data_IF_621427167389
#
_entry.id   IF_621427167389
#
_cell.length_a   1.000
_cell.length_b   1.000
_cell.length_c   1.000
_cell.angle_alpha   90.00
_cell.angle_beta   90.00
_cell.angle_gamma   90.00
#
_symmetry.space_group_name_H-M   'P 1'
#
loop_
_entity.id
_entity.type
_entity.pdbx_description
1 polymer ?
#
# COMPACT_ATOMS: atom_id res chain seq x y z
N UNK A 1 4.59 -1.46 0.39
CA UNK A 1 3.52 -2.09 -0.99
C UNK A 1 4.66 -2.14 -2.17
N UNK A 2 4.22 -3.06 -3.16
CA UNK A 2 4.99 -3.27 -4.60
C UNK A 2 3.99 -1.68 -5.59
N UNK A 3 5.06 -0.99 -5.92
CA UNK A 3 5.10 -0.57 -7.14
C UNK A 3 4.52 -1.10 -8.05
N UNK A 4 3.23 -0.73 -8.95
CA UNK A 4 2.65 -1.17 -10.34
C UNK A 4 2.38 -2.97 -10.30
N UNK A 5 2.29 -3.07 -8.92
CA UNK A 5 1.40 -4.70 -8.78
C UNK A 5 0.26 -5.33 -9.39
N UNK A 6 -1.05 -4.11 -9.53
CA UNK A 6 -1.86 -4.54 -10.63
C UNK A 6 -0.99 -4.71 -12.10
N UNK A 7 -0.89 -3.96 -12.53
CA UNK A 7 -0.32 -4.05 -13.79
C UNK A 7 0.56 -5.21 -13.99
N UNK A 8 1.28 -5.58 -13.33
CA UNK A 8 1.82 -7.05 -13.30
C UNK A 8 0.52 -8.22 -13.66
N UNK A 9 -0.40 -8.33 -12.68
CA UNK A 9 -1.52 -9.04 -12.68
C UNK A 9 -2.23 -9.05 -13.73
N UNK A 10 -2.87 -7.51 -14.19
CA UNK A 10 -3.53 -7.41 -15.42
C UNK A 10 -2.53 -7.85 -16.94
N UNK A 11 -1.42 -7.88 -16.83
CA UNK A 11 -0.01 -8.14 -18.12
C UNK A 11 0.05 -9.46 -17.88
N UNK A 12 0.16 -9.84 -16.80
CA UNK A 12 0.86 -11.30 -16.79
C UNK A 12 -0.02 -12.53 -15.96
N UNK A 13 -1.44 -11.78 -16.12
CA UNK A 13 -2.17 -12.54 -14.89
C UNK A 13 -1.96 -13.25 -13.31
N UNK A 14 -2.55 -13.58 -12.38
CA UNK A 14 -2.31 -13.46 -10.77
C UNK A 14 -1.62 -14.48 -10.63
N UNK A 15 -1.42 -15.50 -11.48
CA UNK A 15 0.07 -16.60 -11.34
C UNK A 15 1.15 -16.03 -11.18
N UNK A 16 1.54 -14.47 -11.96
CA UNK A 16 2.34 -14.11 -12.29
C UNK A 16 2.86 -13.27 -11.01
N UNK A 17 1.77 -12.44 -10.54
CA UNK A 17 1.52 -11.49 -9.50
C UNK A 17 1.90 -12.78 -8.01
N UNK A 18 1.33 -13.71 -7.81
CA UNK A 18 1.80 -14.50 -6.52
C UNK A 18 3.32 -15.11 -6.75
N UNK A 19 3.54 -15.12 -7.71
CA UNK A 19 5.26 -15.79 -8.43
C UNK A 19 5.99 -14.54 -7.31
N UNK A 20 5.57 -13.30 -8.02
CA UNK A 20 5.95 -12.06 -7.31
C UNK A 20 6.14 -12.00 -6.00
N UNK A 21 5.22 -11.85 -5.58
CA UNK A 21 4.94 -11.84 -4.16
C UNK A 21 5.72 -12.69 -3.23
N UNK A 22 5.78 -14.17 -3.52
CA UNK A 22 7.15 -15.10 -3.48
C UNK A 22 8.16 -14.47 -3.48
N UNK A 23 8.57 -13.87 -4.44
CA UNK A 23 10.46 -13.69 -4.38
C UNK A 23 10.58 -12.03 -3.73
N UNK A 24 9.38 -11.51 -3.64
CA UNK A 24 9.66 -10.27 -2.57
C UNK A 24 9.32 -10.65 -1.22
N UNK A 25 8.77 -11.50 -0.75
CA UNK A 25 8.54 -12.18 0.44
C UNK A 25 10.30 -12.94 1.03
N UNK A 26 10.39 -13.62 0.22
CA UNK A 26 11.97 -14.02 -0.11
C UNK A 26 13.13 -12.78 0.57
N UNK A 27 13.53 -12.21 -0.38
CA UNK A 27 13.97 -11.11 -0.60
C UNK A 27 13.76 -10.14 0.42
N UNK A 28 12.73 -9.96 1.48
CA UNK A 28 12.48 -9.11 2.67
C UNK A 28 12.81 -9.78 3.75
N UNK A 29 12.70 -11.50 3.34
CA UNK A 29 12.97 -12.18 4.95
C UNK A 29 14.20 -12.91 4.85
N UNK A 30 14.96 -12.66 3.86
CA UNK A 30 17.02 -12.34 3.97
C UNK A 30 17.59 -11.07 4.21
N UNK A 31 16.22 -10.26 4.43
CA UNK A 31 17.05 -8.48 5.02
C UNK A 31 16.33 -8.85 6.83
N UNK A 32 15.40 -9.20 6.87
CA UNK A 32 14.98 -9.52 8.65
C UNK A 32 15.76 -9.91 9.19
N UNK A 33 16.13 -9.64 10.49
CA UNK A 33 16.82 -10.15 11.75
C UNK A 33 15.90 -11.39 12.71
N UNK A 34 16.43 -12.05 13.00
CA UNK A 34 15.79 -13.07 13.63
C UNK A 34 14.93 -12.73 14.83
N UNK A 35 14.73 -11.03 15.25
CA UNK A 35 14.07 -10.62 15.82
C UNK A 35 12.92 -10.17 15.51
N UNK A 36 13.10 -9.51 13.94
CA UNK A 36 12.14 -8.81 12.84
C UNK A 36 10.94 -9.45 12.74
N UNK A 37 9.51 -8.78 12.55
CA UNK A 37 8.27 -9.36 12.43
C UNK A 37 7.99 -8.99 10.76
N UNK A 38 8.00 -10.26 9.86
CA UNK A 38 7.60 -10.09 8.68
C UNK A 38 6.44 -10.43 8.34
N UNK A 39 5.41 -9.72 8.32
CA UNK A 39 4.03 -10.00 7.58
C UNK A 39 3.65 -9.43 6.22
N UNK A 40 2.51 -10.30 5.46
CA UNK A 40 1.90 -9.52 4.24
C UNK A 40 0.76 -9.66 5.08
N UNK A 41 0.08 -7.95 4.59
CA UNK A 41 -0.92 -7.49 5.46
C UNK A 41 -2.32 -7.60 4.75
N UNK A 42 -2.29 -7.98 2.96
CA UNK A 42 -2.90 -8.00 2.14
C UNK A 42 -2.87 -7.54 0.70
N UNK A 43 -3.19 -8.49 -0.04
CA UNK A 43 -2.48 -7.94 -2.09
C UNK A 43 -1.15 -7.61 -1.92
N UNK A 44 -0.82 -6.48 -1.61
CA UNK A 44 0.86 -6.33 -2.46
C UNK A 44 1.08 -5.54 -1.41
N UNK A 45 1.05 -5.38 -0.04
CA UNK A 45 1.03 -4.71 1.28
C UNK A 45 2.46 -5.59 1.87
N UNK A 46 3.20 -5.16 2.39
CA UNK A 46 4.06 -5.93 3.35
C UNK A 46 4.36 -5.19 4.75
N UNK A 47 4.09 -5.49 5.82
CA UNK A 47 5.09 -4.85 6.92
C UNK A 47 5.75 -5.42 7.63
N UNK A 48 6.41 -4.61 8.53
CA UNK A 48 7.86 -4.96 9.12
C UNK A 48 8.07 -4.06 10.47
N UNK A 49 8.01 -4.90 11.37
CA UNK A 49 7.94 -4.47 12.80
C UNK A 49 9.88 -4.88 13.19
N UNK A 50 10.19 -3.58 13.42
CA UNK A 50 12.00 -3.53 13.50
C UNK A 50 12.25 -3.44 15.65
N UNK A 51 12.26 -4.29 16.30
CA UNK A 51 12.38 -4.27 17.21
C UNK A 51 13.70 -2.97 17.42
N UNK A 52 13.66 -2.36 18.39
CA UNK A 52 14.65 -1.58 19.26
C UNK A 52 15.50 -1.06 18.22
N UNK A 53 15.22 -0.66 17.81
CA UNK A 53 16.05 0.57 16.46
C UNK A 53 15.73 2.28 17.01
N UNK A 54 16.50 3.00 16.25
CA UNK A 54 16.42 4.09 16.90
C UNK A 54 16.23 4.48 15.01
N UNK A 55 16.22 6.08 14.32
CA UNK A 55 15.40 6.84 13.39
C UNK A 55 16.59 6.14 12.28
N UNK A 56 17.85 6.49 12.72
CA UNK A 56 18.84 6.40 11.63
C UNK A 56 18.73 5.06 11.39
N UNK A 57 18.90 3.82 12.52
CA UNK A 57 18.90 2.44 12.06
C UNK A 57 17.54 2.05 11.10
N UNK A 58 16.22 2.61 11.05
CA UNK A 58 14.93 2.48 10.65
C UNK A 58 15.27 3.20 9.29
N UNK A 59 16.07 4.37 9.08
CA UNK A 59 15.96 4.40 7.42
C UNK A 59 17.19 3.64 6.89
N UNK A 60 18.82 2.94 7.75
CA UNK A 60 19.31 2.29 7.01
C UNK A 60 18.70 0.96 6.57
N UNK A 61 17.75 0.46 6.86
CA UNK A 61 17.08 -1.05 6.93
C UNK A 61 15.77 -0.46 5.69
N UNK A 62 14.90 0.82 5.85
CA UNK A 62 14.43 0.75 4.94
C UNK A 62 15.01 1.20 3.51
N UNK A 63 16.42 1.98 3.51
CA UNK A 63 16.43 2.14 2.37
C UNK A 63 17.38 0.48 1.76
N UNK A 64 17.96 -0.15 2.44
CA UNK A 64 18.77 -1.34 2.34
C UNK A 64 17.10 -2.31 1.78
N UNK A 65 15.96 -2.12 2.08
CA UNK A 65 14.64 -2.45 1.19
C UNK A 65 14.80 -2.54 -0.16
N UNK A 66 14.33 -0.94 -0.43
CA UNK A 66 14.04 -0.15 -1.49
C UNK A 66 15.63 -0.98 -2.71
N UNK A 67 16.82 -0.81 -1.99
CA UNK A 67 17.95 -1.22 -2.47
C UNK A 67 18.21 -2.54 -3.25
N UNK A 68 17.58 -3.42 -2.34
CA UNK A 68 16.88 -5.07 -2.30
C UNK A 68 16.21 -5.22 -3.50
N UNK A 69 14.89 -4.56 -3.22
CA UNK A 69 13.80 -4.93 -4.33
C UNK A 69 14.36 -4.70 -5.53
N UNK A 70 14.66 -3.59 -5.42
CA UNK A 70 14.85 -2.60 -7.36
C UNK A 70 16.12 -3.53 -7.87
N UNK A 71 16.95 -4.50 -7.38
CA UNK A 71 18.20 -5.43 -7.47
C UNK A 71 17.30 -6.51 -8.05
N UNK A 72 16.23 -6.75 -7.52
CA UNK A 72 15.05 -8.23 -7.46
C UNK A 72 14.55 -7.76 -9.18
N UNK A 73 15.00 -8.54 -10.04
CA UNK A 73 14.57 -8.80 -11.17
C UNK A 73 13.51 -10.33 -11.21
N UNK A 74 12.18 -9.91 -10.98
CA UNK A 74 11.46 -11.04 -11.48
C UNK A 74 10.97 -11.30 -13.00
N UNK A 75 11.48 -12.92 -12.91
CA UNK A 75 11.30 -13.35 -14.33
C UNK A 75 9.94 -13.88 -14.51
N UNK A 76 9.04 -13.05 -15.17
CA UNK A 76 8.03 -13.51 -15.55
C UNK A 76 7.89 -13.58 -16.77
N UNK A 77 7.09 -14.95 -17.01
CA UNK A 77 6.88 -15.40 -18.68
C UNK A 77 7.96 -15.23 -19.84
N UNK A 78 9.33 -15.37 -19.23
CA UNK A 78 10.69 -14.69 -19.93
C UNK A 78 10.86 -13.62 -20.28
N UNK A 79 10.48 -12.62 -19.58
CA UNK A 79 10.32 -10.97 -19.25
C UNK A 79 10.60 -10.91 -17.78
N UNK A 80 11.82 -9.95 -18.14
CA UNK A 80 12.74 -9.33 -17.13
C UNK A 80 11.95 -7.94 -15.88
N UNK A 81 10.92 -8.10 -15.20
CA UNK A 81 10.23 -7.03 -14.48
C UNK A 81 11.21 -6.43 -13.68
N UNK A 82 11.04 -5.16 -13.18
CA UNK A 82 12.23 -4.60 -12.17
C UNK A 82 10.77 -4.59 -11.18
N UNK A 83 11.32 -4.77 -10.07
CA UNK A 83 10.46 -4.73 -8.44
C UNK A 83 11.01 -3.58 -7.78
N UNK A 84 9.92 -3.01 -7.90
CA UNK A 84 10.25 -1.63 -6.75
C UNK A 84 8.99 -1.69 -5.99
N UNK A 85 9.45 -1.04 -5.14
CA UNK A 85 8.35 -0.62 -3.78
C UNK A 85 8.65 0.95 -3.29
N UNK A 86 7.18 0.94 -2.40
CA UNK A 86 7.11 2.85 -1.60
C UNK A 86 6.81 2.35 -0.31
N UNK A 87 7.39 2.36 0.44
CA UNK A 87 8.30 2.41 1.88
C UNK A 87 7.74 3.25 2.59
N UNK A 88 6.69 2.97 3.67
CA UNK A 88 6.40 4.22 4.83
C UNK A 88 7.29 3.41 6.22
N UNK A 89 7.86 4.77 7.04
CA UNK A 89 8.16 4.51 8.08
C UNK A 89 7.97 5.30 9.22
N UNK A 90 7.74 4.59 10.32
CA UNK A 90 6.87 5.38 11.58
C UNK A 90 7.48 4.91 12.73
N UNK A 91 8.09 5.53 13.63
CA UNK A 91 8.76 5.00 14.80
C UNK A 91 7.61 5.15 16.12
N UNK A 92 7.59 3.82 16.87
CA UNK A 92 6.72 4.09 18.02
C UNK A 92 6.92 5.20 18.85
N UNK A 93 7.33 6.04 19.08
CA UNK A 93 6.99 6.98 19.63
C UNK A 93 6.02 8.00 20.23
N UNK A 94 5.05 6.98 21.22
CA UNK A 94 4.01 7.29 21.97
C UNK A 94 2.81 6.93 21.26
N UNK A 95 3.15 6.67 19.95
CA UNK A 95 1.86 6.32 18.95
C UNK A 95 1.04 5.02 19.86
N UNK A 96 -0.54 5.05 19.24
CA UNK A 96 -0.53 3.54 19.91
C UNK A 96 -1.00 2.55 18.44
N UNK A 97 -0.76 1.65 18.75
CA UNK A 97 -0.62 0.54 17.75
C UNK A 97 -1.68 0.79 16.29
N UNK A 98 -2.88 1.84 16.32
CA UNK A 98 -3.65 2.19 15.11
C UNK A 98 -2.78 3.39 14.71
N UNK A 99 -2.42 4.25 15.33
CA UNK A 99 -2.03 5.59 14.90
C UNK A 99 -0.16 5.11 14.09
N UNK A 100 0.30 4.18 14.46
CA UNK A 100 1.56 3.91 14.04
C UNK A 100 1.44 3.26 12.57
N UNK A 101 0.35 2.42 12.45
CA UNK A 101 0.05 1.50 11.20
C UNK A 101 -0.25 3.15 10.07
N UNK A 102 -1.45 4.28 10.78
CA UNK A 102 -2.07 5.25 9.91
C UNK A 102 -0.69 5.98 9.32
N UNK A 103 -0.09 6.21 10.50
CA UNK A 103 1.59 7.08 10.39
C UNK A 103 2.04 6.30 9.36
N UNK A 104 2.27 4.94 9.26
CA UNK A 104 3.21 4.20 8.27
C UNK A 104 2.65 4.41 6.32
N UNK A 105 1.28 3.94 6.64
CA UNK A 105 0.92 4.25 5.30
C UNK A 105 0.84 6.11 4.90
N UNK A 106 0.76 6.94 5.88
CA UNK A 106 1.16 8.20 5.34
C UNK A 106 1.84 8.22 4.67
N UNK A 107 2.99 7.77 5.61
CA UNK A 107 4.47 7.98 5.02
C UNK A 107 4.81 6.83 3.46
N UNK A 108 4.57 5.83 3.49
CA UNK A 108 4.42 5.56 2.51
C UNK A 108 3.56 5.69 0.68
N UNK A 109 2.44 6.62 1.31
CA UNK A 109 1.76 7.25 0.04
C UNK A 109 2.83 8.94 -0.12
N UNK A 110 3.60 8.93 1.01
CA UNK A 110 3.96 10.54 0.45
C UNK A 110 5.38 9.50 -0.43
N UNK A 111 6.23 8.71 -0.33
CA UNK A 111 7.16 7.57 -1.19
C UNK A 111 6.47 7.47 -2.52
N UNK A 112 5.12 7.35 -2.84
CA UNK A 112 4.17 6.91 -3.48
C UNK A 112 4.33 8.30 -4.51
N UNK A 113 3.77 9.39 -3.92
CA UNK A 113 3.42 10.61 -4.57
C UNK A 113 4.87 11.51 -5.07
N UNK A 114 6.35 11.24 -4.35
CA UNK A 114 7.60 11.67 -4.54
C UNK A 114 7.85 10.67 -5.99
N UNK A 115 7.56 9.83 -6.50
CA UNK A 115 7.73 9.19 -7.59
C UNK A 115 7.91 7.54 -7.49
N UNK A 116 7.86 6.99 -6.34
CA UNK A 116 7.81 5.57 -6.08
C UNK A 116 9.62 5.10 -5.61
N UNK A 117 9.64 4.13 -5.45
CA UNK A 117 10.83 3.15 -5.34
C UNK A 117 11.91 3.90 -4.92
N UNK A 118 10.98 4.36 -3.04
CA UNK A 118 11.38 5.09 -2.20
C UNK A 118 11.04 4.76 -0.77
N UNK A 119 12.07 5.36 0.35
CA UNK A 119 11.39 4.79 1.52
C UNK A 119 10.82 6.71 2.27
N UNK A 120 10.07 6.94 2.94
CA UNK A 120 9.76 8.12 3.36
C UNK A 120 9.39 7.74 5.32
N UNK A 121 9.53 8.74 6.07
CA UNK A 121 9.51 8.70 6.95
C UNK A 121 8.05 9.50 7.42
N UNK A 122 7.09 9.16 8.68
CA UNK A 122 5.99 10.04 8.64
C UNK A 122 7.06 10.94 9.56
N UNK A 123 6.55 12.11 9.62
CA UNK A 123 6.83 13.27 10.06
C UNK A 123 5.72 13.68 11.17
N UNK A 124 5.67 13.74 12.24
CA UNK A 124 4.28 14.45 13.05
C UNK A 124 4.48 16.16 12.15
N UNK A 125 3.50 16.84 11.62
CA UNK A 125 4.07 17.97 11.06
C UNK A 125 3.09 19.32 12.73
N UNK A 126 4.23 20.11 13.00
CA UNK A 126 4.07 20.86 14.22
C UNK A 126 2.53 21.54 13.67
N UNK A 127 2.51 22.13 12.26
CA UNK A 127 1.84 23.17 12.12
C UNK A 127 0.53 22.87 10.73
N UNK A 128 0.42 21.78 10.91
CA UNK A 128 -0.72 21.08 9.60
C UNK A 128 -1.31 20.29 10.25
N UNK A 129 -3.33 20.79 9.83
CA UNK A 129 -4.34 19.73 10.53
C UNK A 129 -4.13 18.39 9.68
N UNK A 130 -3.98 17.55 10.56
CA UNK A 130 -4.02 16.03 10.96
C UNK A 130 -4.44 15.82 9.00
N UNK A 131 -3.37 14.96 8.54
CA UNK A 131 -3.61 14.42 7.20
C UNK A 131 -3.42 12.71 7.47
N UNK A 132 -3.05 12.55 8.42
CA UNK A 132 -3.49 11.07 8.84
C UNK A 132 -4.48 10.95 9.38
N UNK A 133 -5.34 11.91 9.31
CA UNK A 133 -6.70 11.68 8.99
C UNK A 133 -7.37 11.28 7.32
N UNK A 134 -6.47 10.73 7.02
CA UNK A 134 -7.14 10.69 5.28
C UNK A 134 -7.95 9.45 5.20
N UNK A 135 -7.01 8.43 6.00
CA UNK A 135 -8.49 7.27 6.47
C UNK A 135 -9.45 7.51 7.70
N UNK A 136 -9.09 7.97 8.74
CA UNK A 136 -9.71 8.60 9.80
C UNK A 136 -10.80 9.72 9.05
N UNK A 137 -10.18 10.87 8.08
CA UNK A 137 -11.24 11.74 7.87
C UNK A 137 -11.38 10.99 6.92
N UNK A 138 -11.58 10.21 5.91
CA UNK A 138 -12.50 9.71 4.81
C UNK A 138 -13.34 8.75 6.15
N UNK A 139 -13.24 7.98 6.97
CA UNK A 139 -14.41 7.38 7.40
C UNK A 139 -14.83 8.24 8.64
N UNK A 140 -14.05 9.37 9.15
CA UNK A 140 -15.07 10.66 9.43
C UNK A 140 -15.86 11.39 8.84
N UNK A 141 -15.32 11.28 7.49
CA UNK A 141 -16.14 12.09 6.21
C UNK A 141 -17.00 11.03 5.69
N UNK A 142 -17.11 10.22 5.53
CA UNK A 142 -18.25 8.90 5.28
C UNK A 142 -19.05 8.99 6.45
N UNK A 143 -18.91 8.59 7.92
CA UNK A 143 -19.59 9.06 8.91
C UNK A 143 -20.76 10.09 8.84
N UNK A 144 -20.30 11.19 8.65
CA UNK A 144 -20.38 12.53 8.19
C UNK A 144 -21.39 12.26 6.83
N UNK A 145 -20.86 12.10 6.29
CA UNK A 145 -21.66 11.75 4.75
C UNK A 145 -23.63 10.90 5.39
N UNK A 146 -23.19 9.34 5.66
CA UNK A 146 -23.94 8.75 6.45
C UNK A 146 -25.30 9.73 7.14
N UNK A 147 -24.72 10.55 8.16
CA UNK A 147 -25.71 11.31 8.67
C UNK A 147 -26.68 12.16 8.50
N UNK A 148 -25.83 13.12 7.31
CA UNK A 148 -26.40 14.18 6.43
C UNK A 148 -26.74 14.05 5.06
N UNK A 149 -27.14 12.14 5.22
CA UNK A 149 -27.71 12.23 3.78
C UNK A 149 -26.98 12.08 1.93
N UNK A 150 -25.99 12.51 2.39
CA UNK A 150 -24.94 12.76 1.36
C UNK A 150 -23.85 11.79 0.99
N UNK A 151 -25.07 10.56 0.75
CA UNK A 151 -24.40 9.49 0.07
C UNK A 151 -25.51 9.01 -0.76
N UNK A 152 -24.59 8.97 -2.34
CA UNK A 152 -25.30 8.38 -3.47
C UNK A 152 -25.41 6.98 -4.07
N UNK A 153 -25.85 6.21 -4.02
CA UNK A 153 -25.89 5.11 -4.88
C UNK A 153 -25.83 5.49 -6.58
N UNK A 154 -24.91 4.97 -7.28
CA UNK A 154 -24.95 4.76 -8.85
C UNK A 154 -25.17 3.68 -9.22
N UNK A 155 -25.59 2.96 -9.59
CA UNK A 155 -25.69 1.96 -10.83
C UNK A 155 -25.03 2.13 -12.54
N UNK A 156 -24.26 1.43 -12.38
CA UNK A 156 -23.13 0.95 -13.66
C UNK A 156 -23.78 -0.20 -14.18
N UNK A 157 -24.33 -0.35 -15.72
CA UNK A 157 -24.34 -1.60 -16.15
C UNK A 157 -23.53 -2.09 -16.54
N UNK A 158 -23.73 -3.91 -16.72
CA UNK A 158 -22.71 -4.30 -17.30
C UNK A 158 -23.19 -5.15 -18.42
N UNK A 159 -22.92 -4.85 -19.60
CA UNK A 159 -23.57 -5.33 -21.11
C UNK A 159 -22.69 -6.97 -21.65
N UNK A 160 -23.42 -7.86 -21.24
CA UNK A 160 -22.71 -8.97 -22.20
C UNK A 160 -22.67 -8.65 -23.56
N UNK A 161 -21.56 -8.62 -24.15
CA UNK A 161 -20.54 -8.51 -25.51
C UNK A 161 -21.58 -9.48 -26.61
N UNK A 162 -22.08 -10.81 -26.14
CA UNK A 162 -22.27 -11.71 -26.89
C UNK A 162 -23.41 -11.50 -27.09
N UNK A 163 -24.88 -11.16 -26.21
CA UNK A 163 -25.83 -10.77 -26.48
C UNK A 163 -26.31 -9.52 -26.52
N UNK A 164 -25.39 -8.72 -26.85
CA UNK A 164 -26.05 -6.73 -26.04
C UNK A 164 -26.86 -7.14 -25.13
N UNK A 165 -26.95 -7.85 -23.91
CA UNK A 165 -28.08 -7.77 -22.91
C UNK A 165 -27.48 -7.14 -21.58
N UNK A 166 -27.98 -6.34 -20.73
CA UNK A 166 -26.95 -6.15 -19.68
C UNK A 166 -27.20 -7.49 -18.74
N UNK A 167 -26.74 -7.95 -18.38
CA UNK A 167 -26.53 -9.17 -17.29
C UNK A 167 -26.12 -8.89 -16.40
N UNK A 168 -25.49 -7.88 -15.64
CA UNK A 168 -25.24 -7.08 -14.49
C UNK A 168 -25.73 -5.66 -14.14
N UNK A 169 -25.37 -5.40 -13.05
CA UNK A 169 -25.41 -3.74 -12.06
C UNK A 169 -24.44 -3.77 -11.10
N UNK A 170 -23.38 -3.30 -11.09
CA UNK A 170 -22.65 -2.66 -10.14
C UNK A 170 -22.95 -1.38 -9.74
N UNK A 171 -22.91 -1.80 -8.07
CA UNK A 171 -23.47 -0.75 -7.12
C UNK A 171 -22.63 0.30 -6.39
N UNK A 172 -22.43 1.34 -7.07
CA UNK A 172 -21.02 2.30 -6.76
C UNK A 172 -21.71 3.41 -5.80
N UNK A 173 -20.97 3.75 -4.95
CA UNK A 173 -21.44 4.79 -3.65
C UNK A 173 -20.63 5.96 -3.93
N UNK A 174 -21.22 7.42 -4.22
CA UNK A 174 -20.75 8.34 -4.20
C UNK A 174 -20.77 9.47 -3.22
N UNK A 175 -19.70 10.20 -2.89
CA UNK A 175 -20.27 10.97 -1.88
C UNK A 175 -20.82 12.40 -3.18
N UNK A 176 -21.55 13.29 -2.02
CA UNK A 176 -21.87 14.18 -3.18
C UNK A 176 -21.42 15.83 -2.22
N UNK A 177 -20.36 15.87 -3.08
CA UNK A 177 -20.00 17.77 -2.76
C UNK A 177 -20.48 18.59 -2.45
#
# INVERSE_FOLDING_TARGET
DLDHFKAVNDQFGHKAGDDLLKTVAAALRGRARETDILARLGGDEFGIILPQVDAEQAEVVAEGIVKTLRRQTAMLAEHQIPVTASVGVALFDGLTNVEILAAADLAMYEAKQAGRDRFAFYRPRSDAQPRASSRLAEAEGIQRALTHDRLELLCQPILDLATNEVCQYELLLRLRT
#
